data_IF_381092498173
#
_entry.id   IF_381092498173
#
_cell.length_a   1.000
_cell.length_b   1.000
_cell.length_c   1.000
_cell.angle_alpha   90.00
_cell.angle_beta   90.00
_cell.angle_gamma   90.00
#
_symmetry.space_group_name_H-M   'P 1'
#
loop_
_entity.id
_entity.type
_entity.pdbx_description
1 polymer ?
#
# COMPACT_ATOMS: atom_id res chain seq x y z
N UNK A 1 -7.29 -19.78 15.94
CA UNK A 1 -7.17 -18.82 15.35
C UNK A 1 -6.41 -18.98 14.08
N UNK A 2 -6.92 -19.12 12.75
CA UNK A 2 -6.27 -19.85 11.95
C UNK A 2 -5.19 -18.99 11.31
N UNK A 3 -4.20 -19.19 11.44
CA UNK A 3 -2.68 -18.89 10.96
C UNK A 3 -2.83 -18.53 9.26
N UNK A 4 -4.02 -19.21 8.47
CA UNK A 4 -3.87 -19.33 7.48
C UNK A 4 -4.55 -17.37 6.55
N UNK A 5 -5.00 -16.89 7.49
CA UNK A 5 -5.68 -15.85 6.67
C UNK A 5 -4.24 -14.63 6.68
N UNK A 6 -3.46 -14.20 8.42
CA UNK A 6 -2.14 -13.61 7.95
C UNK A 6 -1.25 -14.22 7.05
N UNK A 7 -0.92 -15.37 6.85
CA UNK A 7 -0.18 -16.35 6.05
C UNK A 7 -0.70 -15.62 4.78
N UNK A 8 -1.43 -15.63 4.56
CA UNK A 8 -1.82 -15.39 2.80
C UNK A 8 -1.62 -13.77 2.82
N UNK A 9 -1.73 -13.11 3.44
CA UNK A 9 -1.71 -11.87 3.06
C UNK A 9 -0.62 -11.20 3.28
N UNK A 10 0.71 -11.90 4.30
CA UNK A 10 1.75 -11.89 3.89
C UNK A 10 2.76 -12.34 2.87
N UNK A 11 2.14 -13.70 2.15
CA UNK A 11 2.71 -13.75 0.92
C UNK A 11 2.19 -12.93 -0.26
N UNK A 12 1.18 -12.46 -0.11
CA UNK A 12 0.30 -11.42 -1.08
C UNK A 12 1.75 -9.93 -0.58
N UNK A 13 1.56 -9.79 -0.01
CA UNK A 13 2.68 -8.48 0.49
C UNK A 13 4.05 -8.89 -0.08
N UNK A 14 4.62 -10.20 0.48
CA UNK A 14 6.31 -10.02 -0.23
C UNK A 14 6.32 -10.56 -1.33
N UNK A 15 5.17 -11.20 -1.88
CA UNK A 15 5.30 -11.31 -3.49
C UNK A 15 5.27 -10.13 -4.41
N UNK A 16 4.46 -9.15 -4.07
CA UNK A 16 4.24 -7.91 -4.68
C UNK A 16 5.86 -7.46 -4.69
N UNK A 17 6.32 -7.36 -3.20
CA UNK A 17 8.13 -6.89 -3.23
C UNK A 17 8.94 -7.12 -3.52
N UNK A 18 8.78 -8.59 -4.16
CA UNK A 18 9.34 -9.64 -4.71
C UNK A 18 9.70 -9.39 -6.01
N UNK A 19 8.05 -8.81 -7.02
CA UNK A 19 8.06 -8.64 -8.01
C UNK A 19 8.56 -7.20 -8.73
N UNK A 20 9.16 -6.13 -7.55
CA UNK A 20 9.53 -5.01 -7.67
C UNK A 20 11.16 -4.95 -7.92
N UNK A 21 11.78 -5.70 -6.69
CA UNK A 21 13.01 -5.93 -6.65
C UNK A 21 13.51 -6.85 -7.91
N UNK A 22 12.73 -7.42 -8.97
CA UNK A 22 13.41 -8.51 -9.59
C UNK A 22 13.74 -7.27 -11.11
N UNK A 23 15.12 -7.23 -11.41
CA UNK A 23 15.81 -7.10 -12.58
C UNK A 23 14.16 -6.92 -13.94
N UNK A 24 14.26 -5.90 -14.29
CA UNK A 24 13.30 -5.46 -15.34
C UNK A 24 14.17 -6.46 -16.65
N UNK A 25 13.63 -7.81 -17.28
CA UNK A 25 13.88 -8.12 -18.69
C UNK A 25 12.66 -7.99 -19.16
N UNK A 26 13.13 -8.31 -20.93
CA UNK A 26 12.12 -7.46 -21.62
C UNK A 26 10.37 -7.88 -21.67
N UNK A 27 10.26 -8.91 -21.27
CA UNK A 27 9.41 -9.78 -20.65
C UNK A 27 8.07 -9.11 -19.80
N UNK A 28 9.07 -8.60 -18.68
CA UNK A 28 7.97 -8.39 -17.46
C UNK A 28 6.41 -8.12 -17.20
N UNK A 29 6.05 -7.62 -18.15
CA UNK A 29 4.64 -6.91 -18.09
C UNK A 29 3.70 -7.95 -17.88
N UNK A 30 4.09 -9.20 -18.61
CA UNK A 30 2.94 -9.99 -18.94
C UNK A 30 3.04 -10.62 -17.68
N UNK A 31 4.36 -11.48 -17.47
CA UNK A 31 4.75 -11.59 -16.03
C UNK A 31 3.70 -10.90 -14.91
N UNK A 32 4.13 -9.78 -15.18
CA UNK A 32 3.19 -8.95 -13.69
C UNK A 32 1.70 -8.95 -13.54
N UNK A 33 1.42 -9.21 -14.94
CA UNK A 33 0.02 -9.33 -15.26
C UNK A 33 -0.47 -10.41 -14.61
N UNK A 34 -0.12 -11.47 -14.89
CA UNK A 34 -0.17 -12.95 -14.03
C UNK A 34 -0.52 -13.14 -12.59
N UNK A 35 0.90 -12.47 -12.42
CA UNK A 35 1.22 -11.97 -10.75
C UNK A 35 0.50 -11.39 -10.07
N UNK A 36 -0.42 -10.70 -10.81
CA UNK A 36 -1.62 -9.94 -10.26
C UNK A 36 -2.82 -10.85 -10.39
N UNK A 37 -3.40 -11.35 -11.11
CA UNK A 37 -4.53 -12.16 -11.04
C UNK A 37 -3.74 -13.32 -10.19
N UNK A 38 -2.78 -13.87 -10.23
CA UNK A 38 -2.32 -14.78 -9.02
C UNK A 38 -2.82 -14.25 -7.19
N UNK A 39 -2.40 -13.03 -7.44
CA UNK A 39 -2.80 -12.31 -5.95
C UNK A 39 -4.16 -11.88 -5.75
N UNK A 40 -4.83 -11.39 -6.66
CA UNK A 40 -6.25 -11.26 -6.91
C UNK A 40 -6.85 -12.72 -6.03
N UNK A 41 -6.67 -13.62 -6.75
CA UNK A 41 -7.26 -15.23 -6.65
C UNK A 41 -7.27 -15.56 -5.35
N UNK A 42 -6.02 -15.11 -4.92
CA UNK A 42 -5.23 -16.00 -3.47
C UNK A 42 -5.74 -14.94 -2.37
N UNK A 43 -6.24 -13.41 -2.62
CA UNK A 43 -6.97 -12.98 -1.54
C UNK A 43 -8.59 -12.92 -1.46
N UNK A 44 -9.31 -13.49 -2.04
CA UNK A 44 -10.39 -13.89 -1.97
C UNK A 44 -10.82 -14.75 -0.81
N UNK A 45 -9.37 -16.08 -0.98
CA UNK A 45 -9.76 -16.80 0.72
C UNK A 45 -9.94 -16.16 1.78
N UNK A 46 -8.85 -14.85 2.31
CA UNK A 46 -9.48 -14.96 3.91
C UNK A 46 -10.32 -13.94 3.79
N UNK A 47 -11.15 -13.02 3.10
CA UNK A 47 -12.48 -12.58 2.73
C UNK A 47 -13.38 -13.54 3.38
N UNK A 48 -13.31 -14.78 2.92
CA UNK A 48 -14.61 -15.63 3.18
C UNK A 48 -15.00 -16.12 4.65
N UNK A 49 -13.01 -16.79 4.59
CA UNK A 49 -12.69 -16.98 6.39
C UNK A 49 -13.34 -15.84 7.19
N UNK A 50 -13.11 -14.56 7.29
CA UNK A 50 -12.93 -14.18 8.70
C UNK A 50 -14.28 -12.56 8.38
N UNK A 51 -14.78 -12.75 7.35
CA UNK A 51 -16.64 -12.02 7.06
C UNK A 51 -17.42 -13.03 7.98
N UNK A 52 -17.06 -14.23 8.70
CA UNK A 52 -17.68 -15.53 8.99
C UNK A 52 -17.24 -15.55 10.56
N UNK A 53 -15.92 -14.87 11.00
CA UNK A 53 -15.65 -14.79 12.32
C UNK A 53 -15.82 -13.45 12.63
N UNK A 54 -16.15 -12.90 12.35
CA UNK A 54 -15.59 -11.09 12.50
C UNK A 54 -14.40 -10.71 13.48
N UNK A 55 -13.18 -11.36 13.27
CA UNK A 55 -12.07 -11.66 14.04
C UNK A 55 -11.33 -10.48 13.68
N UNK A 56 -10.99 -9.50 14.01
CA UNK A 56 -9.72 -8.47 13.71
C UNK A 56 -8.28 -9.26 14.14
N UNK A 57 -8.03 -9.65 13.34
CA UNK A 57 -6.15 -10.06 13.24
C UNK A 57 -4.97 -9.25 13.42
N UNK A 58 -4.29 -8.90 14.65
CA UNK A 58 -2.97 -8.57 14.72
C UNK A 58 -1.64 -9.05 14.35
N UNK A 59 -0.91 -8.28 13.75
CA UNK A 59 0.08 -9.34 13.35
C UNK A 59 0.81 -8.15 13.44
N UNK A 60 2.18 -8.19 14.75
CA UNK A 60 3.28 -7.21 15.34
C UNK A 60 4.91 -7.88 14.43
N UNK A 61 5.31 -7.01 13.73
CA UNK A 61 6.94 -7.57 14.28
C UNK A 61 7.69 -7.22 15.17
N UNK A 62 8.83 -7.47 15.59
CA UNK A 62 9.45 -6.85 16.26
C UNK A 62 9.73 -5.53 16.18
N UNK A 63 10.19 -4.79 17.65
CA UNK A 63 9.89 -3.38 16.96
C UNK A 63 11.23 -3.04 16.67
N UNK A 64 11.00 -1.84 15.77
CA UNK A 64 12.08 -1.64 14.49
C UNK A 64 12.80 -0.45 15.54
N UNK A 65 12.19 0.61 16.17
CA UNK A 65 12.96 1.30 16.98
C UNK A 65 12.54 1.35 18.49
N UNK A 66 13.41 1.11 19.64
CA UNK A 66 12.95 1.13 21.08
C UNK A 66 13.31 2.37 21.65
N UNK A 67 12.08 3.08 21.99
CA UNK A 67 12.46 4.57 22.70
C UNK A 67 11.82 4.44 24.18
N UNK A 68 12.58 5.07 25.22
CA UNK A 68 11.93 5.11 26.39
C UNK A 68 10.61 5.29 26.59
N UNK A 69 9.57 5.64 25.93
CA UNK A 69 8.13 6.41 26.07
C UNK A 69 7.30 5.15 25.15
N UNK A 70 7.75 5.20 24.15
CA UNK A 70 6.84 3.76 23.25
C UNK A 70 7.99 2.99 22.22
N UNK A 71 7.96 1.90 21.51
CA UNK A 71 8.25 0.89 20.90
C UNK A 71 7.71 0.95 19.60
N UNK A 72 8.30 1.21 18.60
CA UNK A 72 7.63 1.60 17.22
C UNK A 72 7.59 0.29 16.65
N UNK A 73 6.84 -0.43 16.46
CA UNK A 73 6.29 -1.75 15.89
C UNK A 73 6.18 -1.59 14.47
N UNK A 74 5.99 -2.61 13.40
CA UNK A 74 6.07 -2.22 12.05
C UNK A 74 4.53 -3.40 12.56
N UNK A 75 3.19 -2.92 12.47
CA UNK A 75 2.26 -3.86 12.95
C UNK A 75 1.26 -4.14 11.30
N UNK A 76 0.77 -5.12 11.28
CA UNK A 76 -0.31 -5.39 10.21
C UNK A 76 -1.69 -5.48 10.79
N UNK A 77 -2.83 -4.64 11.22
CA UNK A 77 -3.72 -4.65 11.04
C UNK A 77 -5.10 -5.78 9.96
N UNK A 78 -5.12 -6.73 10.13
CA UNK A 78 -6.46 -6.60 9.17
C UNK A 78 -8.01 -7.03 9.86
N UNK A 79 -8.39 -6.27 9.58
CA UNK A 79 -9.92 -5.85 10.25
C UNK A 79 -11.01 -6.05 8.95
N UNK A 80 -12.25 -5.86 8.79
CA UNK A 80 -12.88 -5.84 7.87
C UNK A 80 -13.02 -5.14 6.55
N UNK A 81 -12.71 -3.99 6.71
CA UNK A 81 -12.26 -2.96 5.85
C UNK A 81 -10.75 -3.41 5.30
N UNK A 82 -9.65 -3.12 5.98
CA UNK A 82 -8.44 -4.19 5.32
C UNK A 82 -9.12 -5.11 4.16
N UNK A 83 -9.91 -6.44 4.38
CA UNK A 83 -9.84 -7.73 4.07
C UNK A 83 -10.73 -7.14 2.97
N UNK A 84 -11.76 -6.52 3.17
CA UNK A 84 -12.72 -6.23 1.44
C UNK A 84 -11.84 -4.86 0.72
N UNK A 85 -11.00 -4.30 1.06
CA UNK A 85 -10.05 -3.51 0.85
C UNK A 85 -8.81 -3.97 -0.57
N UNK A 86 -8.39 -4.89 -0.04
CA UNK A 86 -7.29 -5.39 -0.63
C UNK A 86 -7.47 -6.09 -1.79
N UNK A 87 -8.59 -7.22 -1.58
CA UNK A 87 -8.99 -7.78 -3.54
C UNK A 87 -9.83 -6.80 -4.37
N UNK A 88 -10.41 -5.78 -3.98
CA UNK A 88 -10.88 -4.70 -4.50
C UNK A 88 -9.77 -3.92 -5.82
N UNK A 89 -8.54 -3.48 -4.39
CA UNK A 89 -7.33 -2.62 -5.07
C UNK A 89 -6.69 -3.84 -6.10
N UNK A 90 -6.46 -4.95 -6.00
CA UNK A 90 -6.00 -6.17 -6.94
C UNK A 90 -6.41 -6.44 -7.70
N UNK A 91 -7.95 -6.30 -7.90
CA UNK A 91 -8.66 -6.30 -8.64
C UNK A 91 -8.72 -5.08 -9.92
N UNK A 92 -8.92 -3.93 -9.20
CA UNK A 92 -8.60 -2.63 -10.01
C UNK A 92 -7.46 -2.38 -10.88
N UNK A 93 -6.47 -2.81 -10.24
CA UNK A 93 -4.82 -2.59 -10.47
C UNK A 93 -4.65 -3.62 -11.40
N UNK A 94 -5.13 -5.11 -11.63
CA UNK A 94 -4.83 -6.43 -12.23
C UNK A 94 -5.70 -5.37 -13.67
N UNK A 95 -6.94 -5.15 -14.08
CA UNK A 95 -7.67 -4.52 -15.06
C UNK A 95 -6.68 -3.16 -15.54
N UNK A 96 -6.27 -2.71 -14.93
CA UNK A 96 -5.46 -1.30 -15.27
C UNK A 96 -4.37 -1.65 -16.37
N UNK A 97 -3.26 -2.91 -15.41
CA UNK A 97 -2.32 -3.27 -16.06
C UNK A 97 -2.50 -3.98 -17.27
N UNK A 98 -3.42 -4.60 -17.36
CA UNK A 98 -4.11 -5.22 -18.73
C UNK A 98 -4.65 -4.09 -19.55
N UNK A 99 -4.81 -3.31 -19.55
CA UNK A 99 -5.60 -1.85 -20.41
C UNK A 99 -3.92 -1.36 -20.51
N UNK A 100 -3.17 -0.89 -19.81
CA UNK A 100 -1.97 0.02 -19.61
C UNK A 100 -1.02 -0.73 -21.25
N UNK A 101 -0.81 -2.70 -20.81
CA UNK A 101 0.16 -3.19 -21.35
C UNK A 101 -0.93 -2.96 -23.09
N UNK A 102 -2.37 -2.41 -23.42
CA UNK A 102 -2.41 -2.18 -25.15
C UNK A 102 -2.03 -0.50 -25.00
N UNK A 103 -2.54 -0.34 -24.30
CA UNK A 103 -2.50 1.58 -24.70
C UNK A 103 -1.36 2.22 -24.55
N UNK A 104 -0.46 1.79 -23.86
CA UNK A 104 1.61 1.86 -24.03
C UNK A 104 1.64 0.90 -24.81
N UNK A 105 1.31 0.23 -25.51
CA UNK A 105 1.94 -1.06 -26.51
C UNK A 105 3.35 -0.13 -27.09
N UNK A 106 2.88 0.97 -27.73
CA UNK A 106 4.22 2.05 -28.16
C UNK A 106 5.15 2.67 -27.62
N UNK A 107 5.28 2.70 -26.04
CA UNK A 107 6.12 3.12 -25.46
C UNK A 107 7.25 2.40 -24.75
N UNK A 108 8.65 2.71 -24.94
CA UNK A 108 9.52 1.36 -24.62
C UNK A 108 10.23 1.49 -23.28
N UNK A 109 9.25 2.68 -22.74
CA UNK A 109 9.45 2.10 -20.98
C UNK A 109 8.47 1.93 -20.28
N UNK A 110 7.64 1.51 -21.01
CA UNK A 110 6.36 0.50 -20.00
C UNK A 110 6.84 -0.21 -19.20
N UNK A 111 8.03 -1.28 -19.02
CA UNK A 111 8.37 -1.37 -17.90
C UNK A 111 8.24 -0.93 -16.59
N UNK A 112 8.81 0.87 -16.57
CA UNK A 112 9.13 1.52 -15.59
C UNK A 112 7.74 1.86 -15.20
N UNK A 113 7.04 1.81 -16.23
CA UNK A 113 5.10 2.28 -15.70
C UNK A 113 4.83 1.49 -15.07
N UNK A 114 4.48 0.52 -15.50
CA UNK A 114 4.06 -1.24 -14.56
C UNK A 114 4.63 -1.11 -13.39
N UNK A 115 5.69 -0.86 -13.35
CA UNK A 115 6.59 -0.91 -11.85
C UNK A 115 6.31 0.15 -10.88
N UNK A 116 6.43 1.44 -11.74
CA UNK A 116 5.55 2.43 -10.25
C UNK A 116 4.34 2.36 -10.29
N UNK A 117 3.01 1.61 -11.31
CA UNK A 117 2.03 0.95 -10.92
C UNK A 117 1.83 -0.06 -9.57
N UNK A 118 2.84 -0.89 -10.01
CA UNK A 118 3.00 -2.10 -8.36
C UNK A 118 3.61 -0.97 -7.31
N UNK A 119 4.19 -0.69 -7.50
CA UNK A 119 4.69 0.30 -6.17
C UNK A 119 3.90 1.04 -5.33
N UNK A 120 2.90 1.54 -6.22
CA UNK A 120 1.84 2.64 -5.72
C UNK A 120 0.83 1.61 -5.64
N UNK A 121 0.62 0.53 -5.85
CA UNK A 121 -0.06 -0.80 -5.32
C UNK A 121 0.12 -0.83 -3.73
N UNK A 122 1.68 -1.31 -3.57
CA UNK A 122 2.35 -1.55 -2.43
C UNK A 122 2.01 -0.65 -1.79
N UNK A 123 2.16 0.40 -2.14
CA UNK A 123 2.25 1.71 -0.65
C UNK A 123 0.52 1.50 -0.37
N UNK A 124 -0.52 1.91 -1.50
CA UNK A 124 -1.35 1.74 -0.88
C UNK A 124 -2.11 0.33 0.46
N UNK A 125 -1.84 -0.92 -0.10
CA UNK A 125 -1.53 -1.90 0.89
C UNK A 125 -1.11 -1.66 2.09
N UNK A 126 0.02 -0.96 2.25
CA UNK A 126 0.26 -0.29 3.28
C UNK A 126 -0.37 0.61 4.39
N UNK A 127 -1.05 1.60 3.36
CA UNK A 127 -1.53 2.36 4.18
C UNK A 127 -2.90 1.49 4.80
N UNK A 128 -3.58 1.02 3.92
CA UNK A 128 -4.80 0.11 4.43
C UNK A 128 -4.89 -1.31 5.53
N UNK A 129 -3.35 -1.48 5.87
CA UNK A 129 -2.99 -2.62 7.24
C UNK A 129 -2.25 -1.93 7.95
N UNK A 130 -2.26 -0.50 7.93
CA UNK A 130 -1.73 0.16 8.96
C UNK A 130 -2.14 -0.32 10.64
N UNK A 131 -1.80 -0.59 11.26
CA UNK A 131 -1.88 0.01 12.78
C UNK A 131 -1.42 0.96 13.47
N UNK A 132 -0.40 1.52 12.61
CA UNK A 132 0.16 2.71 13.91
C UNK A 132 0.58 3.85 12.77
N UNK A 133 -0.04 4.93 13.86
CA UNK A 133 0.07 6.37 12.46
C UNK A 133 1.23 6.31 12.08
N UNK A 134 2.44 6.24 12.13
CA UNK A 134 4.25 6.21 12.04
C UNK A 134 3.93 5.13 10.47
N UNK A 135 3.11 3.98 10.60
CA UNK A 135 3.24 3.55 9.38
C UNK A 135 2.00 3.36 7.97
N UNK A 136 1.28 4.32 8.67
CA UNK A 136 0.18 5.24 7.71
C UNK A 136 1.22 5.99 7.00
N UNK A 137 1.98 6.75 7.87
CA UNK A 137 2.23 8.13 7.37
C UNK A 137 3.26 8.14 6.16
N UNK A 138 4.42 6.77 6.54
CA UNK A 138 5.04 5.60 5.65
C UNK A 138 4.28 5.77 4.40
N UNK A 139 3.33 5.17 4.51
CA UNK A 139 2.30 4.30 2.91
C UNK A 139 1.45 5.98 2.79
N UNK A 140 1.61 6.88 3.14
CA UNK A 140 0.63 7.94 2.85
C UNK A 140 1.89 8.80 2.15
N UNK A 141 2.72 8.98 2.37
CA UNK A 141 4.28 9.74 1.56
C UNK A 141 4.40 8.94 0.20
N UNK A 142 4.01 7.65 0.69
CA UNK A 142 4.83 6.61 -0.38
C UNK A 142 3.35 6.72 -1.82
N UNK A 143 2.64 6.57 -1.67
CA UNK A 143 1.60 7.12 -2.40
C UNK A 143 1.44 8.26 -3.48
N UNK A 144 1.78 9.56 -2.51
CA UNK A 144 1.98 11.06 -2.98
C UNK A 144 2.68 10.91 -3.90
N UNK A 145 4.05 10.41 -3.44
CA UNK A 145 5.46 10.22 -4.80
C UNK A 145 5.13 9.46 -5.99
N UNK A 146 4.89 8.06 -5.57
CA UNK A 146 3.93 7.86 -7.15
C UNK A 146 3.28 8.13 -7.46
N UNK A 147 2.52 8.67 -7.14
CA UNK A 147 1.07 9.89 -7.78
C UNK A 147 1.57 10.30 -8.42
N UNK A 148 3.03 11.52 -8.05
CA UNK A 148 3.46 12.14 -8.90
C UNK A 148 4.28 11.87 -9.75
N UNK A 149 5.32 11.42 -9.68
CA UNK A 149 6.24 10.08 -10.80
C UNK A 149 4.90 9.33 -11.81
N UNK A 150 3.38 8.98 -11.77
CA UNK A 150 2.52 8.76 -12.42
C UNK A 150 2.05 9.66 -13.27
N UNK A 151 1.61 10.70 -12.93
CA UNK A 151 0.70 11.72 -13.30
C UNK A 151 1.82 12.76 -14.22
N UNK A 152 3.30 12.95 -13.84
CA UNK A 152 4.36 13.53 -14.63
C UNK A 152 5.08 12.75 -15.76
N UNK A 153 4.72 11.25 -15.75
CA UNK A 153 5.08 10.35 -16.89
C UNK A 153 5.73 10.87 -18.07
N UNK A 154 5.00 11.42 -18.55
CA UNK A 154 5.10 12.28 -19.82
C UNK A 154 6.31 14.26 -19.38
N UNK A 155 7.32 13.94 -18.93
CA UNK A 155 8.55 14.97 -18.32
C UNK A 155 8.28 16.24 -19.46
N UNK A 156 8.44 16.21 -20.69
CA UNK A 156 8.33 16.83 -21.72
C UNK A 156 6.81 17.90 -21.71
N UNK A 157 6.14 17.33 -20.86
CA UNK A 157 4.54 18.65 -21.08
C UNK A 157 4.76 19.45 -20.15
N UNK A 158 4.73 20.25 -20.07
CA UNK A 158 4.83 21.52 -19.21
C UNK A 158 3.51 21.19 -18.34
N UNK A 159 2.49 21.09 -18.86
CA UNK A 159 1.07 20.64 -18.73
C UNK A 159 0.83 19.73 -17.63
N UNK A 160 1.81 18.44 -17.64
CA UNK A 160 1.83 17.06 -16.62
C UNK A 160 2.78 17.40 -15.40
N UNK A 161 3.78 18.09 -16.06
CA UNK A 161 4.71 18.36 -14.75
C UNK A 161 4.21 19.67 -13.73
N UNK A 162 3.14 20.82 -14.34
CA UNK A 162 2.77 21.56 -13.64
C UNK A 162 1.46 21.20 -12.50
N UNK A 163 0.95 19.49 -12.95
CA UNK A 163 -0.42 19.03 -12.48
C UNK A 163 0.19 18.15 -11.29
N UNK A 164 1.17 17.61 -11.67
CA UNK A 164 2.13 16.94 -10.67
C UNK A 164 2.74 17.59 -9.42
N UNK A 165 3.02 19.09 -9.96
CA UNK A 165 3.81 19.77 -8.87
C UNK A 165 2.44 20.02 -8.05
N UNK A 166 1.30 20.18 -8.26
CA UNK A 166 -0.41 20.58 -7.77
C UNK A 166 0.02 19.35 -6.79
N UNK A 167 -0.11 18.51 -7.33
CA UNK A 167 -0.81 17.51 -6.35
C UNK A 167 0.38 16.97 -5.20
N UNK A 168 1.48 16.81 -5.67
CA UNK A 168 2.50 16.94 -4.16
C UNK A 168 2.08 18.62 -3.39
N UNK A 169 1.78 20.00 -3.87
CA UNK A 169 1.63 20.39 -2.99
C UNK A 169 0.23 20.36 -2.31
N UNK A 170 -0.65 20.20 -2.54
CA UNK A 170 -1.74 19.49 -1.94
C UNK A 170 -1.81 18.02 -0.70
N UNK A 171 -0.86 17.03 -1.63
CA UNK A 171 -0.33 16.28 -0.03
C UNK A 171 -0.25 16.77 1.05
N UNK A 172 0.99 17.75 0.57
CA UNK A 172 2.29 18.58 1.74
C UNK A 172 1.16 19.15 2.97
N UNK A 173 0.06 20.24 1.94
CA UNK A 173 -0.72 20.22 2.99
C UNK A 173 -1.41 19.33 3.60
N UNK A 174 -2.32 18.52 4.03
CA UNK A 174 -2.39 17.17 4.64
C UNK A 174 -1.25 16.64 5.23
N UNK A 175 0.16 16.51 4.83
CA UNK A 175 0.92 15.73 5.87
C UNK A 175 1.05 17.22 7.06
N UNK A 176 0.78 18.50 7.15
CA UNK A 176 0.51 18.97 8.16
C UNK A 176 -0.49 18.30 9.39
N UNK A 177 -1.54 17.96 8.88
CA UNK A 177 -2.55 17.66 9.45
C UNK A 177 -2.16 16.55 10.34
N UNK A 178 -1.62 15.47 9.48
CA UNK A 178 -1.26 14.11 10.09
C UNK A 178 0.01 14.20 11.02
N UNK A 179 0.93 14.78 10.19
CA UNK A 179 1.99 15.57 11.84
C UNK A 179 1.78 15.97 12.98
N UNK A 180 0.58 16.83 12.54
CA UNK A 180 -0.16 16.98 13.90
C UNK A 180 -0.82 16.43 14.78
N UNK A 181 -1.60 15.45 14.34
CA UNK A 181 -2.46 14.39 14.78
C UNK A 181 -1.25 13.40 15.43
N UNK A 182 -0.02 13.05 15.10
CA UNK A 182 0.76 12.09 15.47
C UNK A 182 1.21 12.95 16.80
N UNK A 183 1.70 14.53 16.69
CA UNK A 183 2.47 15.11 17.93
C UNK A 183 1.48 15.30 18.91
N UNK A 184 -0.05 15.40 18.73
CA UNK A 184 -0.99 15.01 19.70
C UNK A 184 -1.19 14.10 20.49
N UNK A 185 -1.06 12.45 19.65
CA UNK A 185 -0.95 11.15 19.87
C UNK A 185 -0.43 11.15 21.08
N UNK A 186 1.13 11.21 20.77
CA UNK A 186 2.17 11.04 21.50
C UNK A 186 2.28 11.93 22.54
N UNK A 187 1.33 12.85 22.85
CA UNK A 187 1.29 13.44 24.17
C UNK A 187 0.17 12.66 25.37
N UNK A 188 -0.59 11.42 24.46
CA UNK A 188 -1.69 10.80 25.06
C UNK A 188 -0.98 9.20 25.34
N UNK A 189 0.72 9.37 24.93
CA UNK A 189 1.62 7.83 25.54
C UNK A 189 1.16 6.59 24.53
N UNK A 190 0.24 6.92 23.71
CA UNK A 190 0.29 5.73 22.51
C UNK A 190 0.07 6.09 21.12
N UNK A 191 0.57 5.73 20.17
CA UNK A 191 0.39 5.59 18.28
C UNK A 191 -0.42 5.20 17.65
N UNK A 192 -0.17 3.74 18.78
CA UNK A 192 -1.03 2.27 18.28
C UNK A 192 -2.77 2.45 17.76
N UNK A 193 -3.33 2.46 16.97
CA UNK A 193 -4.77 2.48 16.48
C UNK A 193 -5.57 1.44 17.94
N UNK A 194 -5.14 0.53 18.12
CA UNK A 194 -6.00 -0.86 18.93
C UNK A 194 -5.61 0.06 20.76
N UNK A 195 -4.96 0.85 20.75
CA UNK A 195 -4.96 1.64 21.89
C UNK A 195 -5.77 2.71 22.19
N UNK A 196 -5.66 3.61 21.15
CA UNK A 196 -6.47 4.69 21.57
C UNK A 196 -7.90 4.19 21.43
N UNK A 197 -8.23 3.29 21.13
CA UNK A 197 -9.69 2.61 20.22
C UNK A 197 -10.06 2.30 21.81
N UNK A 198 -9.38 1.57 22.66
CA UNK A 198 -9.78 0.84 23.91
C UNK A 198 -9.96 2.33 25.04
N UNK A 199 -9.17 3.58 24.78
CA UNK A 199 -9.25 4.55 25.79
C UNK A 199 -10.53 5.44 25.36
N UNK A 200 -11.67 4.78 24.80
CA UNK A 200 -12.74 5.65 24.71
C UNK A 200 -13.53 4.80 24.55
#
# INVERSE_FOLDING_TARGET
MDLITPTIILTIFFSLTMSVIKPTRSNNHKDMKYTLMLMFMLSMIPLNTLLNYNNELTVSISPLIMTPTENINISILLDTLSLMFIPMALFITWSITEFSIWYMSSDPNITKFIKYLTIFLITMIIIVTANNVYQLFIGWEGVGIMSFLLIGWWNSRSNANTAALQAIIYNRVGDIGLIFTITWLLTFSSANFQELLIQY
#
